data_IF_169517156261
#
_entry.id   IF_169517156261
#
_cell.length_a   1.000
_cell.length_b   1.000
_cell.length_c   1.000
_cell.angle_alpha   90.00
_cell.angle_beta   90.00
_cell.angle_gamma   90.00
#
_symmetry.space_group_name_H-M   'P 1'
#
loop_
_entity.id
_entity.type
_entity.pdbx_description
1 polymer ?
#
# COMPACT_ATOMS: atom_id res chain seq x y z
N UNK A 1 22.86 -4.37 10.76
CA UNK A 1 21.72 -3.87 9.21
C UNK A 1 20.67 -3.77 9.76
N UNK A 2 19.79 -2.48 8.97
CA UNK A 2 18.68 -2.43 9.56
C UNK A 2 17.76 -3.28 8.53
N UNK A 3 17.65 -3.94 7.77
CA UNK A 3 16.97 -5.38 7.20
C UNK A 3 16.38 -6.29 8.57
N UNK A 4 17.50 -6.62 8.93
CA UNK A 4 17.01 -7.84 10.58
C UNK A 4 16.76 -6.73 10.97
N UNK A 5 16.74 -6.03 11.82
CA UNK A 5 16.07 -5.31 12.61
C UNK A 5 14.80 -5.24 12.24
N UNK A 6 14.53 -5.14 11.40
CA UNK A 6 12.67 -4.75 10.79
C UNK A 6 12.22 -5.99 10.48
N UNK A 7 13.19 -7.29 10.06
CA UNK A 7 12.57 -8.25 9.92
C UNK A 7 12.11 -8.68 11.53
N UNK A 8 12.87 -8.56 12.27
CA UNK A 8 12.21 -9.02 13.70
C UNK A 8 11.46 -8.58 14.24
N UNK A 9 11.10 -7.04 13.84
CA UNK A 9 10.02 -6.00 14.76
C UNK A 9 8.95 -7.03 13.89
N UNK A 10 8.48 -7.07 12.88
CA UNK A 10 7.34 -7.73 12.09
C UNK A 10 7.04 -8.78 12.46
N UNK A 11 8.47 -9.47 12.36
CA UNK A 11 8.12 -11.39 12.80
C UNK A 11 7.16 -10.93 13.98
N UNK A 12 8.06 -9.79 15.22
CA UNK A 12 7.57 -10.38 17.12
C UNK A 12 5.73 -9.51 16.32
N UNK A 13 5.46 -8.69 15.53
CA UNK A 13 4.56 -8.27 15.69
C UNK A 13 3.58 -9.00 14.91
N UNK A 14 3.80 -9.81 13.97
CA UNK A 14 2.81 -11.11 13.26
C UNK A 14 2.88 -12.07 14.22
N UNK A 15 3.89 -12.24 14.89
CA UNK A 15 3.55 -14.05 16.09
C UNK A 15 2.82 -13.34 17.27
N UNK A 16 2.48 -12.06 18.03
CA UNK A 16 2.10 -11.22 18.67
C UNK A 16 -0.19 -11.74 17.81
N UNK A 17 0.33 -10.86 16.76
CA UNK A 17 -1.36 -11.03 16.35
C UNK A 17 -2.08 -11.68 15.94
N UNK A 18 -1.01 -13.24 15.83
CA UNK A 18 -1.78 -14.47 15.34
C UNK A 18 -2.27 -15.21 16.94
N UNK A 19 -1.27 -15.16 17.82
CA UNK A 19 -1.12 -15.17 19.16
C UNK A 19 -2.46 -14.57 20.03
N UNK A 20 -3.09 -13.65 19.58
CA UNK A 20 -3.61 -12.27 20.33
C UNK A 20 -5.22 -12.99 19.07
N UNK A 21 -5.44 -13.85 18.60
CA UNK A 21 -6.39 -14.56 17.39
C UNK A 21 -6.40 -13.12 16.15
N UNK A 22 -6.18 -12.50 15.76
CA UNK A 22 -6.47 -10.94 15.33
C UNK A 22 -5.90 -11.33 13.82
N UNK A 23 -5.15 -12.34 13.50
CA UNK A 23 -4.73 -12.58 12.09
C UNK A 23 -4.44 -14.61 11.96
N UNK A 24 -5.47 -14.80 10.98
CA UNK A 24 -5.22 -16.44 11.13
C UNK A 24 -4.12 -16.40 10.98
N UNK A 25 -4.05 -18.17 10.61
CA UNK A 25 -2.26 -18.74 10.69
C UNK A 25 -2.57 -18.61 9.00
N UNK A 26 -3.14 -18.55 7.97
CA UNK A 26 -3.05 -18.33 6.40
C UNK A 26 -2.66 -16.80 6.19
N UNK A 27 -2.94 -16.07 6.59
CA UNK A 27 -2.20 -14.36 7.20
C UNK A 27 -1.38 -14.42 7.49
N UNK A 28 -0.70 -15.05 8.42
CA UNK A 28 0.17 -15.32 9.08
C UNK A 28 1.60 -15.46 7.89
N UNK A 29 0.89 -16.74 7.54
CA UNK A 29 1.75 -17.61 6.53
C UNK A 29 2.36 -16.76 5.42
N UNK A 30 1.21 -15.95 4.87
CA UNK A 30 1.39 -15.02 3.69
C UNK A 30 2.15 -13.84 4.22
N UNK A 31 2.31 -13.13 5.65
CA UNK A 31 2.74 -11.92 5.67
C UNK A 31 4.31 -12.30 6.03
N UNK A 32 4.72 -13.56 6.80
CA UNK A 32 6.03 -13.99 7.42
C UNK A 32 7.25 -13.26 6.75
N UNK A 33 7.96 -12.61 6.66
CA UNK A 33 9.02 -12.78 6.16
C UNK A 33 9.67 -13.96 5.66
N UNK A 34 10.40 -14.46 4.35
CA UNK A 34 10.79 -15.28 3.53
C UNK A 34 12.71 -14.56 3.20
N UNK A 35 13.01 -13.21 3.84
CA UNK A 35 14.21 -13.10 3.40
C UNK A 35 14.21 -12.09 3.75
N UNK A 36 15.56 -11.21 4.44
CA UNK A 36 15.76 -9.84 4.49
C UNK A 36 16.83 -9.04 3.79
N UNK A 37 16.64 -9.15 2.64
CA UNK A 37 17.26 -8.28 1.56
C UNK A 37 16.30 -6.82 1.42
N UNK A 38 17.20 -5.84 1.84
CA UNK A 38 16.74 -4.64 0.97
C UNK A 38 16.24 -4.44 -0.40
N UNK A 39 14.80 -3.86 -0.18
CA UNK A 39 14.25 -3.41 -1.83
C UNK A 39 15.76 -2.71 -2.59
N UNK A 40 15.13 -2.95 -4.11
CA UNK A 40 16.64 -1.94 -4.82
C UNK A 40 15.59 -1.19 -5.60
N UNK A 41 16.07 -0.12 -5.32
CA UNK A 41 15.44 1.24 -6.40
C UNK A 41 16.23 1.32 -7.95
N UNK A 42 15.86 1.14 -9.04
CA UNK A 42 15.89 1.02 -10.09
C UNK A 42 15.16 1.77 -11.06
N UNK A 43 15.57 2.33 -12.57
CA UNK A 43 14.81 3.29 -13.28
C UNK A 43 14.54 2.52 -14.28
N UNK A 44 13.42 2.50 -15.14
CA UNK A 44 13.06 2.16 -16.52
C UNK A 44 12.77 3.68 -17.43
N UNK A 45 13.29 3.29 -18.62
CA UNK A 45 13.12 4.22 -19.48
C UNK A 45 11.60 4.42 -20.05
N UNK A 46 11.06 5.65 -20.14
CA UNK A 46 9.77 5.62 -20.59
C UNK A 46 10.03 6.36 -22.25
N UNK A 47 10.26 5.13 -22.99
CA UNK A 47 10.02 4.55 -24.41
C UNK A 47 9.34 5.64 -25.31
N UNK A 48 8.02 6.02 -25.15
CA UNK A 48 7.35 6.59 -25.60
C UNK A 48 7.22 8.09 -25.00
N UNK A 49 8.32 8.70 -24.80
CA UNK A 49 9.03 10.08 -24.44
C UNK A 49 9.98 10.52 -25.11
N UNK A 50 10.69 10.27 -26.17
CA UNK A 50 11.83 10.56 -26.95
C UNK A 50 12.02 12.40 -26.88
N UNK A 51 10.71 12.78 -26.44
CA UNK A 51 10.70 14.44 -26.63
C UNK A 51 11.63 14.54 -25.35
N UNK A 52 11.61 14.12 -24.11
CA UNK A 52 11.87 14.24 -22.94
C UNK A 52 13.45 13.53 -22.67
N UNK A 53 14.22 13.05 -23.71
CA UNK A 53 15.05 12.16 -23.51
C UNK A 53 14.68 11.24 -22.58
N UNK A 54 13.44 10.26 -22.76
CA UNK A 54 13.46 9.19 -21.95
C UNK A 54 13.30 8.70 -20.89
N UNK A 55 12.52 10.04 -20.01
CA UNK A 55 12.90 9.98 -18.81
C UNK A 55 12.73 8.87 -17.65
N UNK A 56 13.17 8.44 -16.87
CA UNK A 56 13.67 7.26 -15.95
C UNK A 56 12.43 7.33 -15.17
N UNK A 57 11.53 6.13 -14.92
CA UNK A 57 10.32 5.61 -14.15
C UNK A 57 11.36 4.96 -12.90
N UNK A 58 10.93 5.55 -11.75
CA UNK A 58 11.44 4.90 -10.88
C UNK A 58 10.57 3.86 -10.16
N UNK A 59 11.35 2.68 -9.93
CA UNK A 59 10.87 1.18 -9.61
C UNK A 59 11.45 1.05 -8.68
N UNK A 60 10.65 -0.12 -7.58
CA UNK A 60 10.83 -0.24 -6.10
C UNK A 60 11.19 -1.59 -6.29
N UNK A 61 12.06 -2.61 -6.67
CA UNK A 61 11.81 -4.07 -6.99
C UNK A 61 11.96 -4.80 -5.00
N UNK A 62 10.59 -4.58 -4.51
CA UNK A 62 10.47 -5.07 -3.10
C UNK A 62 10.06 -6.73 -3.18
N UNK A 63 10.39 -7.43 -3.95
CA UNK A 63 10.58 -9.01 -4.24
C UNK A 63 12.09 -9.57 -2.87
N UNK A 64 11.23 -10.35 -1.92
CA UNK A 64 12.20 -11.03 -1.34
C UNK A 64 12.43 -9.69 -0.24
N UNK A 65 11.95 -8.73 -0.02
CA UNK A 65 12.21 -7.66 1.38
C UNK A 65 10.91 -8.14 2.12
N UNK A 66 11.61 -7.88 3.65
CA UNK A 66 10.27 -7.87 4.39
C UNK A 66 9.19 -7.69 4.65
N UNK A 67 8.68 -6.55 3.80
CA UNK A 67 7.65 -6.61 4.10
C UNK A 67 7.00 -6.66 2.51
N UNK A 68 7.15 -7.69 2.00
CA UNK A 68 6.47 -8.36 0.64
C UNK A 68 5.64 -9.26 0.81
N UNK A 69 6.10 -9.80 1.89
CA UNK A 69 4.81 -11.16 2.40
C UNK A 69 3.75 -10.15 3.08
N UNK A 70 3.82 -9.12 3.60
CA UNK A 70 2.90 -8.05 4.52
C UNK A 70 2.01 -7.65 3.71
N UNK A 71 2.75 -7.04 2.63
CA UNK A 71 2.22 -6.58 1.79
C UNK A 71 0.87 -7.50 0.18
N UNK A 72 1.21 -7.84 0.54
CA UNK A 72 0.44 -9.23 -0.48
C UNK A 72 -0.53 -9.43 0.35
N UNK A 73 -0.64 -10.09 1.95
CA UNK A 73 -1.35 -10.25 2.66
C UNK A 73 -2.98 -8.92 2.41
N UNK A 74 -1.74 -7.85 3.30
CA UNK A 74 -3.15 -6.50 3.11
C UNK A 74 -3.88 -6.16 1.79
N UNK A 75 -2.97 -6.24 0.41
CA UNK A 75 -3.44 -6.33 -0.49
C UNK A 75 -5.46 -7.46 -1.22
N UNK A 76 -4.94 -8.57 -0.50
CA UNK A 76 -5.99 -9.14 -0.43
C UNK A 76 -7.15 -8.81 0.69
N UNK A 77 -7.01 -8.19 1.64
CA UNK A 77 -7.30 -7.98 2.78
C UNK A 77 -8.13 -6.60 2.19
N UNK A 78 -7.72 -5.48 1.81
CA UNK A 78 -8.07 -4.50 1.23
C UNK A 78 -8.57 -4.41 -0.09
N UNK A 79 -8.51 -5.18 -0.72
CA UNK A 79 -9.25 -5.23 -2.38
C UNK A 79 -10.71 -4.97 -2.51
N UNK A 80 -11.31 -5.31 -1.68
CA UNK A 80 -13.22 -4.75 -1.56
C UNK A 80 -13.20 -3.34 -1.65
N UNK A 81 -12.32 -2.65 -0.68
CA UNK A 81 -12.49 -1.48 -1.21
C UNK A 81 -11.96 -0.47 -2.22
N UNK A 82 -11.10 -1.13 -2.96
CA UNK A 82 -11.66 -0.39 -4.14
C UNK A 82 -12.20 -0.42 -5.48
N UNK A 83 -13.66 -1.02 -4.94
CA UNK A 83 -15.03 -1.09 -5.82
C UNK A 83 -15.14 0.48 -6.04
N UNK A 84 -15.46 0.84 -6.57
CA UNK A 84 -15.73 2.20 -6.82
C UNK A 84 -16.36 2.24 -8.58
N UNK A 85 -17.84 2.87 -8.43
CA UNK A 85 -18.55 2.95 -10.40
C UNK A 85 -17.77 3.79 -10.51
N UNK A 86 -17.28 4.53 -10.68
CA UNK A 86 -16.42 5.49 -11.11
C UNK A 86 -14.90 5.15 -11.80
N UNK A 87 -14.55 3.29 -10.97
CA UNK A 87 -13.41 2.19 -11.54
C UNK A 87 -13.27 1.87 -12.64
N UNK A 88 -13.09 1.95 -13.85
CA UNK A 88 -13.08 1.14 -14.73
C UNK A 88 -11.57 -0.15 -14.89
N UNK A 89 -12.59 -1.44 -15.03
CA UNK A 89 -11.68 -2.77 -14.94
C UNK A 89 -10.45 -3.13 -15.52
N UNK A 90 -10.92 -2.29 -17.36
CA UNK A 90 -10.25 -3.13 -18.49
C UNK A 90 -10.79 -1.99 -19.65
N UNK A 91 -9.89 -2.17 -20.53
CA UNK A 91 -10.30 -1.37 -22.34
C UNK A 91 -11.65 -1.81 -23.01
N UNK A 92 -12.05 -3.03 -22.75
CA UNK A 92 -13.20 -3.30 -22.94
C UNK A 92 -14.41 -2.65 -22.36
N UNK A 93 -14.10 -2.93 -20.93
CA UNK A 93 -15.49 -2.18 -20.10
C UNK A 93 -15.72 -0.89 -20.49
N UNK A 94 -14.32 -0.08 -20.84
CA UNK A 94 -14.16 1.58 -21.05
C UNK A 94 -15.44 1.58 -22.43
N UNK A 95 -14.81 1.01 -23.53
CA UNK A 95 -15.18 0.59 -25.53
C UNK A 95 -16.36 0.62 -24.79
N UNK A 96 -17.50 -0.16 -24.09
CA UNK A 96 -18.67 -0.70 -23.95
C UNK A 96 -19.35 0.27 -23.13
N UNK A 97 -19.03 0.99 -21.95
CA UNK A 97 -19.15 2.77 -21.05
C UNK A 97 -19.27 3.88 -22.21
N UNK A 98 -17.96 3.91 -23.22
CA UNK A 98 -18.24 5.04 -23.93
C UNK A 98 -19.25 4.70 -25.45
N UNK A 99 -19.37 3.20 -25.57
CA UNK A 99 -20.54 2.86 -27.07
C UNK A 99 -22.04 3.04 -26.49
N UNK A 100 -22.01 2.80 -25.34
CA UNK A 100 -23.33 3.29 -24.48
C UNK A 100 -23.62 4.31 -24.45
N UNK A 101 -22.85 5.39 -23.98
CA UNK A 101 -23.19 6.51 -23.92
C UNK A 101 -23.87 7.62 -24.64
N UNK A 102 -24.70 8.23 -24.29
CA UNK A 102 -25.91 8.89 -25.06
C UNK A 102 -25.22 10.85 -25.38
N UNK A 103 -23.40 10.70 -25.09
CA UNK A 103 -22.92 12.26 -25.32
C UNK A 103 -22.77 12.23 -26.21
N UNK A 104 -24.32 12.77 -27.03
CA UNK A 104 -23.79 13.86 -28.56
C UNK A 104 -24.01 14.86 -27.93
N UNK A 105 -22.90 15.47 -28.94
CA UNK A 105 -22.56 17.26 -28.89
C UNK A 105 -21.58 17.53 -27.48
N UNK A 106 -21.01 16.40 -26.61
CA UNK A 106 -20.09 16.97 -25.93
C UNK A 106 -19.07 16.39 -25.88
N UNK A 107 -17.89 16.95 -25.94
CA UNK A 107 -15.82 17.30 -25.84
C UNK A 107 -15.88 16.01 -24.39
N UNK A 108 -14.91 14.91 -24.87
CA UNK A 108 -14.23 14.29 -24.21
C UNK A 108 -12.88 15.01 -24.14
N UNK A 109 -12.61 15.39 -22.20
CA UNK A 109 -11.81 15.73 -21.99
C UNK A 109 -10.66 14.51 -20.91
N UNK A 110 -9.44 14.85 -21.26
CA UNK A 110 -8.94 13.29 -20.46
C UNK A 110 -7.97 14.51 -19.74
N UNK A 111 -7.80 13.87 -18.24
CA UNK A 111 -6.65 14.23 -17.05
C UNK A 111 -5.68 13.09 -16.92
N UNK A 112 -4.50 13.33 -16.57
CA UNK A 112 -3.79 12.10 -16.07
C UNK A 112 -2.65 12.69 -15.08
N UNK A 113 -2.44 12.26 -14.06
CA UNK A 113 -2.28 12.68 -12.78
C UNK A 113 -0.76 12.37 -13.08
N UNK A 114 0.02 13.55 -12.52
CA UNK A 114 1.33 13.18 -12.43
C UNK A 114 2.21 12.60 -10.87
N UNK A 115 2.56 11.39 -11.63
CA UNK A 115 3.45 10.76 -10.41
C UNK A 115 2.38 10.63 -9.20
N UNK A 116 1.32 10.13 -9.81
CA UNK A 116 0.12 9.39 -8.39
C UNK A 116 0.99 8.77 -7.37
N UNK A 117 1.67 7.55 -7.21
CA UNK A 117 2.27 6.57 -6.37
C UNK A 117 3.33 7.65 -5.47
N UNK A 118 4.04 8.75 -6.01
CA UNK A 118 5.08 9.47 -5.04
C UNK A 118 4.03 10.14 -4.24
N UNK A 119 2.71 11.41 -5.06
CA UNK A 119 2.15 11.68 -4.37
C UNK A 119 0.81 11.48 -3.40
N UNK A 120 0.87 9.91 -3.37
CA UNK A 120 -0.49 9.19 -2.73
C UNK A 120 -0.23 10.22 -0.85
N UNK A 121 -1.33 10.95 -0.64
CA UNK A 121 -1.43 11.53 0.90
C UNK A 121 -1.73 10.15 1.88
N UNK A 122 -0.40 9.33 2.34
CA UNK A 122 -0.42 7.99 2.58
C UNK A 122 -1.36 8.14 3.92
N UNK A 123 -0.88 9.17 5.27
CA UNK A 123 -1.44 9.18 6.40
C UNK A 123 -3.06 9.20 5.96
N UNK A 124 -3.02 10.21 5.22
CA UNK A 124 -4.49 10.00 4.56
C UNK A 124 -5.33 9.03 4.43
N UNK A 125 -4.72 8.33 3.69
CA UNK A 125 -5.60 6.94 2.78
C UNK A 125 -5.54 5.56 3.94
N UNK A 126 -4.71 6.09 5.06
CA UNK A 126 -4.38 5.11 6.02
C UNK A 126 -5.55 5.62 6.86
N UNK A 127 -5.98 6.34 7.46
CA UNK A 127 -6.61 7.00 8.34
C UNK A 127 -8.29 6.29 7.94
N UNK A 128 -8.36 6.99 6.29
CA UNK A 128 -9.48 6.54 5.46
C UNK A 128 -9.65 4.94 5.75
N UNK A 129 -8.81 4.33 5.18
CA UNK A 129 -8.97 2.59 5.31
C UNK A 129 -8.77 2.52 6.97
N UNK A 130 -8.99 2.93 8.19
CA UNK A 130 -9.04 2.71 9.43
C UNK A 130 -10.47 2.84 9.41
N UNK A 131 -10.59 4.42 9.26
CA UNK A 131 -12.00 4.35 9.09
C UNK A 131 -13.38 3.52 8.74
N UNK A 132 -12.97 2.78 7.21
CA UNK A 132 -13.72 2.17 6.66
C UNK A 132 -13.58 0.67 7.68
N UNK A 133 -12.40 -0.08 7.91
CA UNK A 133 -12.17 -1.45 8.88
C UNK A 133 -12.97 -1.22 10.15
N UNK A 134 -12.79 0.06 10.71
CA UNK A 134 -12.94 -0.06 12.29
C UNK A 134 -14.44 1.37 12.56
N UNK A 135 -14.86 1.50 11.52
CA UNK A 135 -15.95 2.95 11.91
C UNK A 135 -17.07 2.68 13.54
N UNK A 136 -16.47 1.69 14.66
CA UNK A 136 -17.05 1.85 15.82
C UNK A 136 -16.12 2.12 16.60
N UNK A 137 -14.92 2.67 16.27
CA UNK A 137 -13.87 3.18 16.99
C UNK A 137 -13.68 4.33 17.60
N UNK A 138 -13.85 4.54 18.91
CA UNK A 138 -14.28 6.31 19.60
C UNK A 138 -12.75 6.55 19.67
N UNK A 139 -12.68 7.66 19.50
CA UNK A 139 -11.53 8.50 19.14
C UNK A 139 -10.83 8.99 20.59
N UNK A 140 -11.53 9.18 21.31
CA UNK A 140 -11.19 9.05 22.92
C UNK A 140 -10.51 8.12 23.53
N UNK A 141 -11.05 6.84 22.84
CA UNK A 141 -10.52 5.50 23.54
C UNK A 141 -9.19 5.38 22.53
N UNK A 142 -8.88 5.51 21.28
CA UNK A 142 -8.01 5.60 20.87
C UNK A 142 -6.66 6.79 21.31
N UNK A 143 -6.79 7.52 22.01
CA UNK A 143 -6.13 8.26 22.52
C UNK A 143 -5.90 7.96 24.31
N UNK A 144 -6.59 6.71 24.78
CA UNK A 144 -5.88 5.83 26.38
C UNK A 144 -4.54 4.49 25.84
N UNK A 145 -3.54 4.81 26.75
CA UNK A 145 -3.00 3.57 26.76
C UNK A 145 -3.52 2.41 26.59
N UNK A 146 -2.70 1.55 25.61
CA UNK A 146 -3.26 0.24 24.97
C UNK A 146 -3.53 -0.62 26.37
N UNK A 147 -3.13 -0.70 27.06
CA UNK A 147 -3.64 -1.55 28.40
C UNK A 147 -5.70 -1.20 28.53
N UNK A 148 -6.14 0.58 28.24
CA UNK A 148 -6.94 0.53 28.43
C UNK A 148 -7.58 0.82 26.79
N UNK A 149 -7.41 0.99 26.35
CA UNK A 149 -8.15 0.54 25.06
C UNK A 149 -9.05 -0.77 24.96
N UNK A 150 -10.15 -0.67 24.62
CA UNK A 150 -11.31 -1.82 24.01
C UNK A 150 -10.64 -2.38 22.73
N UNK A 151 -10.84 -4.25 22.69
CA UNK A 151 -10.27 -5.00 22.05
C UNK A 151 -10.04 -4.05 20.26
N UNK A 152 -11.90 -3.76 19.48
CA UNK A 152 -11.40 -2.63 18.49
C UNK A 152 -10.79 -2.05 17.95
N UNK A 153 -10.12 -0.71 19.26
CA UNK A 153 -9.01 0.38 18.99
C UNK A 153 -7.77 -0.18 19.29
N UNK A 154 -7.83 -1.59 20.24
CA UNK A 154 -6.02 -2.06 19.80
C UNK A 154 -5.83 -2.46 18.30
N UNK A 155 -6.66 -3.46 17.95
CA UNK A 155 -6.97 -3.90 16.56
C UNK A 155 -6.73 -2.75 15.51
N UNK A 156 -7.56 -2.01 15.33
CA UNK A 156 -7.20 -0.28 14.74
C UNK A 156 -5.69 -0.13 15.02
N UNK A 157 -5.27 0.19 15.81
CA UNK A 157 -4.09 0.80 15.87
C UNK A 157 -2.52 -0.57 15.61
N UNK A 158 -3.49 -1.85 15.94
CA UNK A 158 -2.48 -3.01 15.01
C UNK A 158 -2.67 -2.74 13.39
N UNK A 159 -3.60 -2.77 13.39
CA UNK A 159 -4.16 -2.45 11.73
C UNK A 159 -3.35 -1.06 10.84
N UNK A 160 -3.42 -0.29 11.71
CA UNK A 160 -2.06 1.02 11.08
C UNK A 160 -0.73 0.98 11.20
N UNK A 161 -0.63 -0.12 12.45
CA UNK A 161 1.24 -0.59 12.44
C UNK A 161 1.16 -1.16 11.10
N UNK A 162 0.42 -2.57 10.98
CA UNK A 162 0.64 -3.20 9.47
C UNK A 162 0.60 -2.16 8.32
N UNK A 163 -0.19 -1.69 8.25
CA UNK A 163 -0.12 -0.51 6.94
C UNK A 163 1.06 0.24 6.70
N UNK A 164 1.96 0.47 7.97
CA UNK A 164 2.75 1.63 7.70
C UNK A 164 3.87 0.84 7.25
N UNK A 165 4.07 -0.74 8.32
CA UNK A 165 5.01 -2.24 7.66
C UNK A 165 5.03 -1.94 6.37
N UNK A 166 4.32 -2.07 5.99
CA UNK A 166 4.12 -2.47 4.30
C UNK A 166 4.59 -1.45 3.33
N UNK A 167 3.92 -0.39 3.68
CA UNK A 167 4.40 0.97 3.31
C UNK A 167 5.56 2.45 3.59
N UNK A 168 5.58 2.91 4.69
CA UNK A 168 6.45 3.95 4.37
C UNK A 168 7.54 3.79 5.44
N UNK A 169 7.53 2.39 5.78
CA UNK A 169 9.09 1.76 6.73
C UNK A 169 9.88 1.01 6.20
N UNK A 170 9.35 1.01 4.26
CA UNK A 170 10.51 -0.58 3.22
C UNK A 170 11.26 0.74 3.25
N UNK A 171 12.22 0.13 3.32
CA UNK A 171 13.95 0.02 3.37
C UNK A 171 14.47 0.21 1.98
N UNK A 172 14.85 0.79 1.09
CA UNK A 172 15.59 0.37 -0.07
C UNK A 172 16.81 0.92 -0.27
N UNK A 173 17.96 0.44 -1.12
CA UNK A 173 19.33 0.99 -1.67
C UNK A 173 19.19 1.24 -3.14
N UNK A 174 19.97 2.36 -3.27
CA UNK A 174 20.47 3.14 -4.50
C UNK A 174 21.23 3.90 -4.64
N UNK A 175 22.62 3.38 -5.65
CA UNK A 175 24.17 3.51 -5.22
C UNK A 175 24.76 3.21 -3.95
N UNK A 176 24.48 1.92 -3.48
CA UNK A 176 24.88 1.58 -2.24
C UNK A 176 24.88 2.29 -0.75
N UNK A 177 23.41 3.30 -0.96
CA UNK A 177 23.43 4.02 0.30
C UNK A 177 21.64 3.35 0.60
N UNK A 178 20.92 3.05 1.46
CA UNK A 178 19.72 3.03 2.35
C UNK A 178 19.53 4.08 2.22
N UNK A 179 17.79 3.99 1.88
CA UNK A 179 16.83 4.80 1.89
C UNK A 179 15.43 4.80 2.79
N UNK A 180 15.01 5.39 3.16
CA UNK A 180 13.18 5.01 3.90
C UNK A 180 12.46 5.99 2.82
N UNK A 181 10.98 5.66 2.24
CA UNK A 181 9.95 6.33 1.79
C UNK A 181 9.09 6.86 2.82
N UNK A 182 9.18 8.41 2.76
CA UNK A 182 8.27 8.70 4.07
C UNK A 182 7.02 9.28 3.75
N UNK A 183 6.73 9.57 2.43
CA UNK A 183 5.55 9.64 1.46
C UNK A 183 5.50 9.32 0.77
N UNK A 184 3.82 8.70 -0.02
CA UNK A 184 3.80 8.49 -1.23
C UNK A 184 3.60 6.54 -0.98
N UNK A 185 3.51 5.98 -1.89
CA UNK A 185 3.66 4.62 -2.27
C UNK A 185 5.08 4.31 -2.93
N UNK A 186 6.27 3.07 -2.94
CA UNK A 186 6.68 2.86 -3.39
C UNK A 186 5.72 1.06 -4.75
N UNK A 187 6.29 2.20 -5.67
CA UNK A 187 5.84 2.05 -7.14
C UNK A 187 6.69 0.30 -7.27
N UNK A 188 5.75 -0.93 -7.20
CA UNK A 188 5.99 -2.10 -7.06
C UNK A 188 5.93 -3.04 -5.70
N UNK A 189 5.63 -2.09 -4.52
CA UNK A 189 5.41 -2.31 -3.38
C UNK A 189 3.62 -3.39 -3.49
N UNK A 190 3.89 -4.38 -3.03
CA UNK A 190 2.41 -5.19 -3.12
C UNK A 190 1.47 -4.45 -3.14
N UNK A 191 1.34 -3.99 -1.78
CA UNK A 191 0.45 -2.77 -1.75
C UNK A 191 -0.36 -1.33 -2.31
N UNK A 192 1.06 -1.23 -2.90
CA UNK A 192 0.95 0.15 -3.25
C UNK A 192 -0.54 0.30 -4.86
N UNK A 193 -1.03 -0.68 -5.38
CA UNK A 193 -1.88 -0.12 -6.19
C UNK A 193 -3.69 0.04 -5.51
N UNK A 194 -3.29 -0.95 -4.62
CA UNK A 194 -4.77 -0.91 -3.47
C UNK A 194 -4.38 0.50 -3.15
N UNK A 195 -3.80 1.42 -2.25
CA UNK A 195 -3.44 2.48 -1.28
C UNK A 195 -3.75 3.38 -2.41
N UNK A 196 -3.28 3.75 -4.15
CA UNK A 196 -3.59 4.25 -4.85
C UNK A 196 -4.70 4.47 -5.58
N UNK A 197 -5.58 3.16 -5.38
CA UNK A 197 -7.38 2.94 -6.20
C UNK A 197 -7.77 4.45 -4.97
N UNK A 198 -7.19 3.63 -4.06
CA UNK A 198 -8.07 4.50 -2.60
C UNK A 198 -7.90 5.67 -1.91
#
# INVERSE_FOLDING_TARGET
DPTIINEDRVTRLLTRLLKEGFITNEEYNMAKPIGSRPARLYGLPKLHKPNENYPLRPVMSAIQTVGYGLGRMLKNLLSHLRTSPYVIKDSFEFLNKIKSSKNVDKILVSFDVVSLFTNVLLTYTIDFVLDQMYPTCIKSCLKLSRAKQCRKCKQNVDFRTLLEEATSKTHFTLNNKMYVQHNGVAMGAPLAPVIADI
#
